data_IF_994728014556
#
_entry.id   IF_994728014556
#
_cell.length_a   1.000
_cell.length_b   1.000
_cell.length_c   1.000
_cell.angle_alpha   90.00
_cell.angle_beta   90.00
_cell.angle_gamma   90.00
#
_symmetry.space_group_name_H-M   'P 1'
#
loop_
_entity.id
_entity.type
_entity.pdbx_description
1 polymer ?
#
# COMPACT_ATOMS: atom_id res chain seq x y z
N UNK A 1 7.84 19.25 38.23
CA UNK A 1 8.48 18.40 39.07
C UNK A 1 8.30 17.52 40.54
N UNK A 2 7.95 18.31 41.56
CA UNK A 2 8.12 18.64 42.88
C UNK A 2 6.69 17.55 42.90
N UNK A 3 5.88 17.75 42.47
CA UNK A 3 4.20 16.99 42.92
C UNK A 3 5.07 15.22 42.56
N UNK A 4 5.28 14.79 41.61
CA UNK A 4 5.69 13.43 41.49
C UNK A 4 5.87 13.23 42.84
N UNK A 5 7.43 14.02 43.45
CA UNK A 5 8.39 13.09 44.28
C UNK A 5 6.79 12.76 46.23
N UNK A 6 6.02 13.08 45.84
CA UNK A 6 4.90 13.11 47.25
C UNK A 6 3.85 11.88 47.57
N UNK A 7 4.29 11.25 45.77
CA UNK A 7 2.96 9.93 45.56
C UNK A 7 3.68 8.89 46.01
N UNK A 8 4.84 8.78 45.92
CA UNK A 8 5.74 7.64 46.16
C UNK A 8 6.56 7.83 47.15
N UNK A 9 6.17 8.47 48.38
CA UNK A 9 6.61 8.37 49.87
C UNK A 9 5.96 7.07 50.80
N UNK A 10 6.54 5.59 50.84
CA UNK A 10 5.66 5.07 51.71
C UNK A 10 5.39 5.30 52.87
N UNK A 11 3.78 4.89 52.96
CA UNK A 11 3.35 5.11 54.43
C UNK A 11 4.40 4.44 55.65
N UNK A 12 4.51 4.73 57.01
CA UNK A 12 4.96 4.55 57.66
C UNK A 12 4.27 3.40 58.56
N UNK A 13 4.73 2.34 58.16
CA UNK A 13 3.94 1.18 58.97
C UNK A 13 3.79 0.13 57.90
N UNK A 14 4.29 -0.03 56.64
CA UNK A 14 4.04 -1.07 55.54
C UNK A 14 5.09 -1.83 55.46
N UNK A 15 5.29 -3.00 55.76
CA UNK A 15 6.02 -4.20 55.55
C UNK A 15 6.79 -3.86 54.51
N UNK A 16 8.35 -3.78 54.95
CA UNK A 16 9.87 -3.42 54.31
C UNK A 16 9.32 -4.94 53.54
N UNK A 17 9.35 -4.99 51.98
CA UNK A 17 9.44 -6.24 51.35
C UNK A 17 10.98 -7.11 51.08
N UNK A 18 11.19 -7.34 52.37
CA UNK A 18 12.88 -7.94 52.56
C UNK A 18 12.22 -9.67 53.29
N UNK A 19 12.17 -10.45 52.08
CA UNK A 19 11.95 -11.93 51.88
C UNK A 19 12.42 -12.89 51.04
N UNK A 20 13.73 -12.63 50.61
CA UNK A 20 14.63 -12.96 49.32
C UNK A 20 14.52 -14.83 48.87
N UNK A 21 13.86 -15.60 50.45
CA UNK A 21 13.24 -16.70 50.68
C UNK A 21 12.12 -17.43 50.04
N UNK A 22 10.97 -16.08 49.70
CA UNK A 22 10.04 -16.39 49.18
C UNK A 22 9.48 -16.92 47.38
N UNK A 23 10.69 -15.80 46.99
CA UNK A 23 10.16 -15.80 45.77
C UNK A 23 10.87 -16.65 44.62
N UNK A 24 11.43 -17.70 45.00
CA UNK A 24 12.34 -19.23 44.42
C UNK A 24 10.99 -19.59 43.89
N UNK A 25 10.35 -20.33 44.56
CA UNK A 25 9.32 -21.28 44.92
C UNK A 25 7.91 -21.03 44.28
N UNK A 26 7.46 -19.91 43.44
CA UNK A 26 6.12 -19.59 42.84
C UNK A 26 6.26 -19.49 41.39
N UNK A 27 7.63 -19.77 40.93
CA UNK A 27 7.99 -19.22 39.52
C UNK A 27 7.54 -20.32 38.66
N UNK A 28 7.88 -21.61 39.22
CA UNK A 28 7.74 -22.75 38.51
C UNK A 28 6.78 -23.36 38.49
N UNK A 29 5.42 -23.24 39.71
CA UNK A 29 4.57 -23.48 39.41
C UNK A 29 3.18 -23.12 38.64
N UNK A 30 3.20 -22.60 38.09
CA UNK A 30 2.56 -21.41 36.73
C UNK A 30 3.14 -21.74 35.56
N UNK A 31 3.91 -22.21 34.70
CA UNK A 31 4.71 -22.81 34.00
C UNK A 31 3.90 -23.42 32.93
N UNK A 32 3.74 -24.83 33.80
CA UNK A 32 3.39 -25.28 33.16
C UNK A 32 1.89 -25.96 32.03
N UNK A 33 1.43 -25.39 33.46
CA UNK A 33 -0.81 -25.06 33.15
C UNK A 33 -1.05 -23.98 31.83
N UNK A 34 -0.03 -22.84 32.31
CA UNK A 34 -0.25 -22.07 31.53
C UNK A 34 -0.20 -22.26 29.76
N UNK A 35 1.33 -23.08 29.61
CA UNK A 35 1.41 -23.18 28.40
C UNK A 35 0.33 -24.69 27.75
N UNK A 36 -0.26 -25.12 28.18
CA UNK A 36 -1.41 -26.17 28.17
C UNK A 36 -2.48 -25.69 27.93
N UNK A 37 -2.57 -24.68 28.64
CA UNK A 37 -3.62 -23.48 28.27
C UNK A 37 -3.65 -22.94 26.54
N UNK A 38 -2.31 -22.68 26.74
CA UNK A 38 -1.98 -21.14 25.27
C UNK A 38 -2.17 -22.88 23.97
N UNK A 39 -1.99 -23.72 24.45
CA UNK A 39 -1.71 -24.59 23.19
C UNK A 39 -3.05 -25.08 22.99
N UNK A 40 -3.64 -25.66 23.89
CA UNK A 40 -5.57 -25.77 23.83
C UNK A 40 -5.60 -24.77 23.31
N UNK A 41 -5.76 -23.80 23.24
CA UNK A 41 -6.19 -22.38 22.52
C UNK A 41 -6.24 -22.49 20.97
N UNK A 42 -4.18 -22.33 20.97
CA UNK A 42 -3.92 -22.22 19.94
C UNK A 42 -4.00 -23.61 18.23
N UNK A 43 -4.78 -25.01 19.58
CA UNK A 43 -5.58 -25.75 18.85
C UNK A 43 -7.00 -25.92 18.31
N UNK A 44 -7.38 -25.07 19.34
CA UNK A 44 -8.73 -25.21 18.81
C UNK A 44 -8.92 -24.04 17.88
N UNK A 45 -8.00 -22.96 17.66
CA UNK A 45 -8.38 -21.82 16.69
C UNK A 45 -7.74 -22.38 15.65
N UNK A 46 -6.41 -23.49 15.59
CA UNK A 46 -6.37 -24.22 14.19
C UNK A 46 -7.28 -24.83 13.55
N UNK A 47 -8.12 -26.05 14.33
CA UNK A 47 -8.92 -27.10 14.23
C UNK A 47 -10.07 -25.94 13.10
N UNK A 48 -10.35 -25.07 14.04
CA UNK A 48 -11.66 -23.84 14.11
C UNK A 48 -11.39 -23.22 12.42
N UNK A 49 -9.77 -23.25 11.83
CA UNK A 49 -9.63 -22.57 10.91
C UNK A 49 -9.43 -23.78 10.05
N UNK A 50 -8.90 -24.86 10.11
CA UNK A 50 -9.10 -25.76 9.01
C UNK A 50 -10.23 -26.34 8.50
N UNK A 51 -11.50 -26.69 9.73
CA UNK A 51 -12.48 -26.38 9.57
C UNK A 51 -13.32 -25.31 8.67
N UNK A 52 -13.37 -24.53 8.86
CA UNK A 52 -13.53 -22.82 7.99
C UNK A 52 -13.16 -22.90 6.93
N UNK A 53 -11.83 -23.35 6.44
CA UNK A 53 -11.27 -23.82 5.48
C UNK A 53 -12.12 -24.44 4.57
N UNK A 54 -11.78 -26.07 4.56
CA UNK A 54 -12.66 -26.92 4.15
C UNK A 54 -14.17 -26.51 3.95
N UNK A 55 -14.76 -25.74 4.68
CA UNK A 55 -16.13 -25.31 4.57
C UNK A 55 -16.14 -24.52 3.43
N UNK A 56 -15.32 -23.29 3.82
CA UNK A 56 -15.45 -22.49 2.71
C UNK A 56 -14.65 -22.76 1.31
N UNK A 57 -13.91 -23.45 0.95
CA UNK A 57 -13.22 -23.76 0.02
C UNK A 57 -14.58 -24.90 -1.11
N UNK A 58 -15.56 -25.82 -0.53
CA UNK A 58 -16.48 -26.59 -1.02
C UNK A 58 -17.22 -25.03 -1.41
N UNK A 59 -17.76 -24.53 -1.52
CA UNK A 59 -18.64 -23.35 -1.47
C UNK A 59 -18.20 -22.30 -2.28
N UNK A 60 -16.76 -21.82 -2.15
CA UNK A 60 -16.34 -20.88 -2.72
C UNK A 60 -14.79 -20.72 -2.35
N UNK A 61 -13.75 -21.21 -3.84
CA UNK A 61 -12.52 -21.44 -3.69
C UNK A 61 -11.89 -20.33 -2.94
N UNK A 62 -11.16 -20.78 -1.95
CA UNK A 62 -10.47 -19.75 -1.41
C UNK A 62 -9.35 -19.00 -1.77
N UNK A 63 -9.00 -19.25 -3.60
CA UNK A 63 -8.18 -18.71 -4.25
C UNK A 63 -8.99 -17.94 -5.06
N UNK A 64 -10.56 -17.65 -5.11
CA UNK A 64 -11.02 -16.83 -5.92
C UNK A 64 -11.51 -15.88 -5.02
N UNK A 65 -11.28 -15.84 -3.88
CA UNK A 65 -11.48 -14.43 -3.21
C UNK A 65 -10.89 -13.44 -3.62
N UNK A 66 -12.00 -12.25 -3.36
CA UNK A 66 -11.83 -10.99 -3.83
C UNK A 66 -10.58 -10.49 -2.76
N UNK A 67 -10.53 -11.16 -1.60
CA UNK A 67 -9.15 -10.46 -0.80
C UNK A 67 -7.84 -10.34 -1.65
N UNK A 68 -7.80 -11.65 -2.40
CA UNK A 68 -6.46 -11.95 -2.84
C UNK A 68 -6.42 -11.24 -4.18
N UNK A 69 -7.27 -10.97 -5.00
CA UNK A 69 -7.11 -9.62 -6.01
C UNK A 69 -7.17 -8.38 -5.68
N UNK A 70 -7.77 -7.72 -4.52
CA UNK A 70 -7.55 -6.65 -3.75
C UNK A 70 -6.17 -6.44 -3.51
N UNK A 71 -5.73 -7.42 -2.77
CA UNK A 71 -4.23 -7.28 -2.53
C UNK A 71 -3.12 -7.49 -3.34
N UNK A 72 -3.96 -7.86 -4.77
CA UNK A 72 -2.69 -7.96 -5.95
C UNK A 72 -2.84 -6.40 -6.26
N UNK A 73 -3.89 -5.61 -6.18
CA UNK A 73 -4.06 -4.10 -7.02
C UNK A 73 -3.41 -3.49 -5.89
N UNK A 74 -3.34 -3.72 -4.60
CA UNK A 74 -2.95 -3.06 -3.48
C UNK A 74 -1.20 -2.76 -3.57
N UNK A 75 -0.43 -4.49 -3.97
CA UNK A 75 0.49 -4.51 -4.70
C UNK A 75 1.27 -3.87 -5.72
N UNK A 76 0.52 -3.80 -6.58
CA UNK A 76 0.66 -3.77 -8.07
C UNK A 76 0.34 -1.48 -7.64
N UNK A 77 -0.49 -0.86 -7.50
CA UNK A 77 -0.03 0.26 -6.95
C UNK A 77 0.98 0.89 -6.30
N UNK A 78 1.38 0.02 -4.97
CA UNK A 78 3.28 0.62 -3.99
C UNK A 78 3.71 0.05 -5.39
N UNK A 79 3.71 -0.59 -5.99
CA UNK A 79 5.04 -1.19 -7.14
C UNK A 79 4.99 -0.13 -8.27
N UNK A 80 4.07 0.84 -8.68
CA UNK A 80 3.50 1.88 -9.15
C UNK A 80 3.94 3.00 -8.44
N UNK A 81 3.94 2.94 -7.20
CA UNK A 81 4.20 4.28 -6.34
C UNK A 81 6.18 4.27 -6.04
N UNK A 82 6.62 3.00 -5.65
CA UNK A 82 7.94 2.88 -5.58
C UNK A 82 8.52 3.26 -6.96
N UNK A 83 8.17 2.56 -8.46
CA UNK A 83 8.78 3.03 -9.33
C UNK A 83 8.75 4.34 -9.57
N UNK A 84 8.04 5.09 -9.68
CA UNK A 84 7.22 6.74 -9.90
C UNK A 84 8.35 7.64 -8.39
N UNK A 85 8.74 7.37 -7.04
CA UNK A 85 9.45 7.82 -6.28
C UNK A 85 11.19 7.03 -6.74
N UNK A 86 11.37 6.18 -7.60
CA UNK A 86 12.48 5.87 -7.73
C UNK A 86 13.12 6.77 -9.27
N UNK A 87 12.15 6.31 -9.75
CA UNK A 87 12.29 7.27 -11.39
C UNK A 87 12.88 8.80 -10.83
N UNK A 88 12.06 9.30 -10.30
CA UNK A 88 12.04 10.93 -10.37
C UNK A 88 13.24 11.15 -8.90
N UNK A 89 13.33 10.10 -8.42
CA UNK A 89 14.73 10.23 -7.58
C UNK A 89 15.80 10.57 -7.84
N UNK A 90 15.80 9.49 -9.29
CA UNK A 90 17.22 9.41 -9.98
C UNK A 90 17.42 10.99 -10.80
N UNK A 91 16.49 10.97 -11.27
CA UNK A 91 16.23 12.36 -12.37
C UNK A 91 16.39 13.43 -11.35
N UNK A 92 15.60 13.97 -9.84
CA UNK A 92 16.24 15.24 -8.97
C UNK A 92 17.03 14.88 -8.88
N UNK A 93 18.39 13.88 -8.00
CA UNK A 93 19.47 13.35 -8.24
C UNK A 93 20.53 14.42 -9.22
N UNK A 94 20.06 14.12 -10.16
CA UNK A 94 20.68 14.68 -11.44
C UNK A 94 20.71 16.04 -11.69
N UNK A 95 19.48 16.51 -11.70
CA UNK A 95 19.16 17.89 -11.92
C UNK A 95 19.13 18.98 -10.61
N UNK A 96 19.14 18.72 -9.64
CA UNK A 96 18.97 19.26 -8.41
C UNK A 96 20.23 19.14 -7.44
N UNK A 97 21.17 20.09 -7.65
CA UNK A 97 22.52 20.40 -7.18
C UNK A 97 22.58 20.49 -6.24
N UNK A 98 21.57 20.44 -4.77
CA UNK A 98 21.09 21.00 -3.53
C UNK A 98 20.74 20.09 -2.84
N UNK A 99 20.70 19.59 -1.71
CA UNK A 99 20.04 18.88 -0.82
C UNK A 99 18.49 19.76 -0.32
N UNK A 100 17.50 19.29 -1.03
CA UNK A 100 15.87 19.92 -0.98
C UNK A 100 15.56 18.59 0.85
N UNK A 101 14.85 19.28 1.44
CA UNK A 101 14.18 18.98 3.16
C UNK A 101 13.79 16.88 2.32
N UNK A 102 13.75 16.00 3.56
CA UNK A 102 13.36 15.09 2.70
C UNK A 102 12.40 14.57 2.51
N UNK A 103 11.65 15.24 3.11
CA UNK A 103 9.56 15.25 2.18
C UNK A 103 9.42 15.98 1.03
N UNK A 104 9.95 17.22 0.85
CA UNK A 104 9.95 17.86 -0.37
C UNK A 104 10.73 16.80 -1.35
N UNK A 105 11.68 16.34 -1.01
CA UNK A 105 12.31 15.96 -2.12
C UNK A 105 11.68 14.39 -2.58
N UNK A 106 10.82 13.90 -1.17
CA UNK A 106 10.36 12.41 -1.75
C UNK A 106 8.72 12.94 -2.96
N UNK A 107 8.03 13.86 -2.83
CA UNK A 107 6.89 14.64 -2.89
C UNK A 107 7.18 15.08 -4.71
N UNK A 108 8.14 15.61 -4.72
CA UNK A 108 8.69 16.16 -5.85
C UNK A 108 9.16 14.76 -6.39
N UNK A 109 9.92 14.07 -6.17
CA UNK A 109 10.27 12.76 -6.44
C UNK A 109 9.31 11.88 -7.05
N UNK A 110 8.12 11.46 -6.77
CA UNK A 110 7.18 11.21 -6.89
C UNK A 110 6.49 12.26 -7.95
N UNK A 111 6.08 13.29 -7.87
CA UNK A 111 5.21 14.09 -8.91
C UNK A 111 6.29 13.52 -10.55
N UNK A 112 7.82 13.90 -9.83
CA UNK A 112 8.36 13.50 -11.09
C UNK A 112 8.37 12.27 -11.74
N UNK A 113 8.52 11.22 -11.19
CA UNK A 113 7.97 9.92 -11.55
C UNK A 113 7.13 9.12 -12.75
N UNK A 114 6.10 10.18 -11.66
CA UNK A 114 4.98 10.06 -12.41
C UNK A 114 4.65 11.23 -14.07
N UNK A 115 5.16 11.86 -14.16
CA UNK A 115 5.52 12.15 -15.34
C UNK A 115 6.18 11.29 -16.56
N UNK A 116 7.56 10.99 -15.65
CA UNK A 116 8.47 10.15 -16.47
C UNK A 116 7.56 8.87 -16.75
N UNK A 117 7.02 8.37 -15.96
CA UNK A 117 5.99 6.65 -16.42
C UNK A 117 4.83 7.64 -17.23
N UNK A 118 4.30 9.01 -17.37
CA UNK A 118 3.52 9.20 -18.58
C UNK A 118 4.31 9.48 -19.66
N UNK A 119 5.10 9.88 -19.80
CA UNK A 119 5.99 10.23 -20.96
C UNK A 119 6.64 8.77 -21.39
N UNK A 120 6.90 7.88 -20.67
CA UNK A 120 7.34 6.51 -21.28
C UNK A 120 6.01 5.26 -22.05
N UNK A 121 4.72 5.92 -21.12
CA UNK A 121 3.31 5.46 -21.63
C UNK A 121 3.10 5.93 -23.31
N UNK A 122 3.26 7.53 -23.42
CA UNK A 122 3.08 7.60 -24.47
C UNK A 122 3.86 7.39 -25.54
N UNK A 123 5.39 7.42 -25.36
CA UNK A 123 6.36 7.05 -26.16
C UNK A 123 6.23 5.54 -26.38
N UNK A 124 5.71 4.78 -25.71
CA UNK A 124 5.63 3.19 -25.69
C UNK A 124 4.92 3.03 -26.55
N UNK A 125 3.51 3.90 -26.60
CA UNK A 125 2.02 3.77 -27.15
C UNK A 125 2.51 4.35 -28.54
N UNK A 126 3.15 5.49 -29.09
CA UNK A 126 3.36 6.06 -30.43
C UNK A 126 4.29 5.06 -31.00
N UNK A 127 5.25 4.16 -30.34
CA UNK A 127 5.71 2.63 -30.91
C UNK A 127 5.21 1.70 -30.97
N UNK A 128 4.06 1.76 -30.68
CA UNK A 128 3.22 0.53 -30.81
C UNK A 128 3.69 -0.98 -30.21
N UNK A 129 3.92 -0.15 -28.82
CA UNK A 129 4.38 -1.38 -27.51
C UNK A 129 3.38 -2.02 -26.08
N UNK A 130 2.15 -1.40 -27.11
CA UNK A 130 1.28 -1.74 -25.33
C UNK A 130 1.31 -3.34 -25.85
N UNK A 131 1.74 -4.41 -25.11
CA UNK A 131 2.19 -5.64 -24.76
C UNK A 131 1.74 -6.01 -23.68
N UNK A 132 1.29 -7.03 -23.21
CA UNK A 132 1.47 -7.91 -21.98
C UNK A 132 2.95 -7.58 -21.25
N UNK A 133 4.13 -7.40 -21.54
CA UNK A 133 5.30 -7.33 -21.60
C UNK A 133 5.85 -5.94 -20.77
N UNK A 134 4.99 -4.65 -21.29
CA UNK A 134 5.01 -3.71 -20.83
C UNK A 134 4.76 -3.51 -19.53
N UNK A 135 3.50 -3.75 -18.95
CA UNK A 135 3.11 -4.29 -17.48
C UNK A 135 4.55 -4.08 -16.42
N UNK A 136 5.67 -4.64 -16.92
CA UNK A 136 6.87 -5.20 -15.96
C UNK A 136 7.60 -3.95 -16.17
N UNK A 137 7.19 -3.15 -16.79
CA UNK A 137 8.23 -1.79 -17.05
C UNK A 137 8.39 -0.85 -15.33
N UNK A 138 7.45 -0.41 -14.55
CA UNK A 138 7.29 -0.10 -13.63
C UNK A 138 8.18 -0.94 -12.38
N UNK A 139 7.98 -2.51 -12.26
CA UNK A 139 9.08 -2.52 -11.67
C UNK A 139 9.98 -3.27 -12.23
N UNK A 140 10.51 -3.04 -12.98
CA UNK A 140 11.69 -2.52 -13.57
C UNK A 140 12.64 -1.31 -13.02
N UNK A 141 11.98 -0.36 -13.38
CA UNK A 141 12.48 1.03 -12.67
C UNK A 141 12.39 0.99 -11.62
N UNK A 142 11.24 0.71 -10.63
CA UNK A 142 11.76 0.40 -9.05
C UNK A 142 12.79 -0.77 -8.72
N UNK A 143 13.40 -1.77 -9.50
CA UNK A 143 14.23 -2.39 -8.96
C UNK A 143 15.49 -2.09 -9.19
N UNK A 144 15.70 -1.09 -10.13
CA UNK A 144 16.85 -0.25 -10.95
C UNK A 144 17.16 0.66 -9.98
N UNK A 145 16.16 1.70 -9.65
CA UNK A 145 16.37 2.85 -8.76
C UNK A 145 16.35 2.27 -6.77
N UNK A 146 15.90 1.22 -6.52
CA UNK A 146 15.71 0.77 -5.13
C UNK A 146 16.69 0.68 -4.42
N UNK A 147 18.50 0.80 -4.90
CA UNK A 147 19.36 0.75 -3.99
C UNK A 147 19.83 2.31 -3.85
N UNK A 148 19.91 3.23 -4.68
CA UNK A 148 19.90 4.73 -3.90
C UNK A 148 18.56 5.13 -3.39
N UNK A 149 17.62 4.73 -3.74
CA UNK A 149 16.44 5.02 -2.66
C UNK A 149 16.64 4.95 -1.10
N UNK A 150 17.01 3.43 -1.01
CA UNK A 150 17.18 2.84 0.09
C UNK A 150 18.05 3.91 1.09
N UNK A 151 19.63 3.90 0.34
CA UNK A 151 20.24 4.77 0.95
C UNK A 151 19.85 6.10 1.25
N UNK A 152 19.22 7.15 0.48
CA UNK A 152 18.33 8.01 0.62
C UNK A 152 17.38 7.65 2.11
N UNK A 153 16.41 6.77 2.42
CA UNK A 153 15.71 6.73 3.17
C UNK A 153 16.23 6.30 4.66
N UNK A 154 17.84 5.57 4.63
CA UNK A 154 18.67 5.44 5.57
C UNK A 154 19.06 6.46 6.30
N UNK A 155 19.64 7.23 5.33
CA UNK A 155 20.63 8.23 5.63
C UNK A 155 19.16 9.69 6.78
N UNK A 156 18.06 9.35 5.81
CA UNK A 156 16.91 10.39 6.41
C UNK A 156 16.16 9.76 7.64
N UNK A 157 16.20 8.99 8.07
CA UNK A 157 15.37 8.28 9.51
C UNK A 157 16.09 8.34 10.19
N UNK A 158 17.55 8.97 10.45
CA UNK A 158 18.16 9.38 11.42
C UNK A 158 17.89 11.11 11.94
N UNK A 159 17.32 11.71 10.76
CA UNK A 159 16.88 13.22 11.09
C UNK A 159 15.32 13.05 11.48
N UNK A 160 14.53 11.80 11.63
CA UNK A 160 13.45 12.05 12.39
C UNK A 160 13.47 11.62 13.79
N UNK A 161 13.16 11.99 14.87
CA UNK A 161 13.33 11.30 15.94
C UNK A 161 11.86 11.85 16.06
N UNK A 162 11.07 10.36 16.26
CA UNK A 162 9.69 9.89 16.67
C UNK A 162 9.60 10.57 18.19
N UNK A 163 8.70 12.14 18.08
CA UNK A 163 8.07 11.94 19.55
C UNK A 163 6.81 10.84 19.39
N UNK A 164 6.58 10.72 20.77
CA UNK A 164 5.39 9.17 20.92
C UNK A 164 4.50 10.14 20.64
N UNK A 165 3.22 9.41 20.27
CA UNK A 165 2.11 9.99 19.81
C UNK A 165 0.93 9.66 20.93
N UNK A 166 0.74 11.28 21.50
CA UNK A 166 -0.77 11.26 22.78
C UNK A 166 -1.81 10.43 22.22
N UNK A 167 -2.60 10.36 23.47
CA UNK A 167 -3.92 9.68 23.58
C UNK A 167 -4.68 10.05 22.38
N UNK A 168 -5.19 11.07 22.46
CA UNK A 168 -5.77 11.88 21.65
C UNK A 168 -5.29 11.87 20.21
N UNK A 169 -4.09 11.71 20.05
CA UNK A 169 -3.58 11.44 18.41
C UNK A 169 -3.74 10.37 17.98
N UNK A 170 -3.48 9.37 18.56
CA UNK A 170 -4.04 7.59 18.30
C UNK A 170 -5.74 8.16 18.24
N UNK A 171 -6.24 7.91 18.84
CA UNK A 171 -8.07 8.44 18.59
C UNK A 171 -8.41 9.19 17.57
N UNK A 172 -7.58 10.55 17.39
CA UNK A 172 -7.70 10.95 15.83
C UNK A 172 -7.37 10.07 14.59
N UNK A 173 -6.45 9.21 14.84
CA UNK A 173 -5.80 8.50 13.60
C UNK A 173 -6.59 6.95 13.54
N UNK A 174 -7.27 6.46 14.40
CA UNK A 174 -8.31 5.41 14.14
C UNK A 174 -9.40 5.86 13.36
N UNK A 175 -9.95 6.97 14.37
CA UNK A 175 -10.88 7.75 13.62
C UNK A 175 -10.80 7.59 11.88
N UNK A 176 -9.47 8.78 11.96
CA UNK A 176 -9.21 9.16 10.62
C UNK A 176 -9.26 7.69 9.76
N UNK A 177 -8.38 6.55 10.04
CA UNK A 177 -8.45 5.65 9.75
C UNK A 177 -9.79 4.57 9.08
N UNK A 178 -10.49 4.65 10.33
CA UNK A 178 -12.10 3.91 10.20
C UNK A 178 -12.42 4.65 8.84
N UNK A 179 -13.10 6.25 8.78
CA UNK A 179 -13.57 6.96 8.16
C UNK A 179 -12.95 6.57 6.50
N UNK A 180 -11.63 6.54 6.30
CA UNK A 180 -11.03 6.34 5.08
C UNK A 180 -11.04 4.93 4.74
N UNK A 181 -11.29 3.45 5.58
CA UNK A 181 -11.84 2.64 5.22
C UNK A 181 -13.09 2.30 4.75
N UNK A 182 -13.95 3.58 5.67
CA UNK A 182 -15.16 3.12 5.01
C UNK A 182 -15.76 4.01 4.00
N UNK A 183 -14.60 4.76 3.23
CA UNK A 183 -14.98 5.59 2.07
C UNK A 183 -14.69 4.40 0.82
N UNK A 184 -13.58 3.39 1.37
CA UNK A 184 -12.55 2.74 0.56
C UNK A 184 -13.63 1.42 0.30
N UNK A 185 -14.21 1.00 1.16
CA UNK A 185 -14.76 -0.37 0.83
C UNK A 185 -16.03 0.30 0.24
N UNK A 186 -16.51 1.35 0.22
CA UNK A 186 -17.40 1.86 -0.93
C UNK A 186 -16.42 1.99 -1.98
N UNK A 187 -15.32 1.75 -2.81
CA UNK A 187 -14.58 2.14 -3.75
C UNK A 187 -14.22 0.45 -4.83
N UNK A 188 -14.50 -0.56 -3.56
CA UNK A 188 -14.36 -1.69 -3.26
C UNK A 188 -15.29 -3.05 -4.61
N UNK A 189 -16.07 -1.95 -5.24
CA UNK A 189 -16.52 -2.58 -6.21
C UNK A 189 -16.79 -1.56 -7.68
N UNK A 190 -16.33 -2.59 -8.57
CA UNK A 190 -16.34 -1.45 -10.10
C UNK A 190 -17.87 -0.92 -10.95
N UNK A 191 -18.90 -1.20 -9.85
CA UNK A 191 -20.14 -0.61 -9.86
C UNK A 191 -19.36 1.13 -9.44
N UNK A 192 -18.40 1.71 -8.82
CA UNK A 192 -18.61 2.63 -8.50
C UNK A 192 -17.05 3.64 -8.78
N UNK A 193 -16.72 3.07 -9.75
CA UNK A 193 -15.80 3.59 -10.45
C UNK A 193 -16.82 5.23 -11.57
N UNK A 194 -15.83 5.94 -11.40
CA UNK A 194 -15.97 7.22 -11.49
C UNK A 194 -16.99 7.42 -12.78
N UNK A 195 -18.29 7.76 -13.02
CA UNK A 195 -18.46 7.77 -14.58
C UNK A 195 -17.42 8.41 -15.73
N UNK A 196 -16.65 9.14 -14.90
CA UNK A 196 -15.87 9.92 -16.26
C UNK A 196 -14.36 9.09 -16.17
N UNK A 197 -13.95 8.67 -15.12
CA UNK A 197 -12.74 7.34 -15.61
C UNK A 197 -13.72 6.14 -16.44
N UNK A 198 -14.70 5.98 -16.30
CA UNK A 198 -15.48 4.66 -17.03
C UNK A 198 -15.76 5.17 -18.41
N UNK A 199 -16.38 6.28 -18.67
CA UNK A 199 -16.99 6.55 -19.68
C UNK A 199 -15.66 7.02 -20.66
N UNK A 200 -14.82 7.22 -19.95
CA UNK A 200 -13.74 8.09 -20.73
C UNK A 200 -12.61 7.61 -20.96
N UNK A 201 -11.99 7.68 -19.53
CA UNK A 201 -10.68 7.11 -19.49
C UNK A 201 -10.07 5.64 -20.00
N UNK A 202 -10.86 5.00 -18.81
CA UNK A 202 -10.99 3.41 -19.04
C UNK A 202 -11.01 2.77 -20.26
N UNK A 203 -12.09 3.77 -21.33
CA UNK A 203 -12.97 3.22 -22.62
C UNK A 203 -11.24 3.86 -23.72
N UNK A 204 -11.08 4.37 -23.46
CA UNK A 204 -9.99 5.03 -24.22
C UNK A 204 -8.35 4.17 -24.11
N UNK A 205 -8.44 4.10 -22.83
CA UNK A 205 -7.28 3.03 -22.41
C UNK A 205 -7.46 1.42 -23.13
N UNK A 206 -8.08 0.77 -22.86
CA UNK A 206 -8.86 -0.60 -23.53
C UNK A 206 -8.59 -0.32 -25.54
N UNK A 207 -9.09 0.91 -25.72
CA UNK A 207 -8.59 0.92 -27.18
C UNK A 207 -7.02 1.35 -27.51
N UNK A 208 -6.21 1.90 -27.21
CA UNK A 208 -5.25 1.76 -26.92
C UNK A 208 -4.38 0.22 -26.87
N UNK A 209 -4.50 0.14 -25.84
CA UNK A 209 -4.29 -1.53 -25.68
C UNK A 209 -4.62 -2.46 -26.45
N UNK A 210 -5.50 -2.48 -26.79
CA UNK A 210 -6.27 -3.36 -28.18
C UNK A 210 -5.72 -2.96 -29.74
N UNK A 211 -5.42 -1.31 -29.81
CA UNK A 211 -4.49 -1.47 -31.00
C UNK A 211 -2.87 -0.89 -30.76
N UNK A 212 -2.63 -1.54 -29.50
CA UNK A 212 -1.21 -1.92 -29.00
C UNK A 212 -0.59 -1.18 -29.13
N UNK A 213 -0.93 0.30 -28.65
CA UNK A 213 -0.37 1.53 -28.71
C UNK A 213 -0.94 2.76 -29.19
N UNK A 214 -1.35 4.16 -29.23
CA UNK A 214 -1.69 5.35 -28.92
C UNK A 214 -2.41 5.02 -30.99
N UNK A 215 -3.59 5.62 -31.02
CA UNK A 215 -3.72 5.58 -32.28
C UNK A 215 -4.92 7.21 -32.17
N UNK A 216 -4.89 7.45 -33.72
CA UNK A 216 -5.77 8.59 -34.08
C UNK A 216 -6.81 7.97 -33.81
N UNK A 217 -8.13 9.08 -33.27
CA UNK A 217 -9.47 9.09 -32.63
C UNK A 217 -10.28 10.11 -34.31
N UNK A 218 -11.33 9.72 -34.67
CA UNK A 218 -12.10 10.08 -35.86
C UNK A 218 -12.71 11.88 -35.05
N UNK A 219 -12.63 12.76 -36.30
CA UNK A 219 -13.13 13.97 -35.73
C UNK A 219 -14.74 13.76 -34.99
N UNK A 220 -15.23 14.46 -33.68
CA UNK A 220 -16.23 14.55 -33.46
C UNK A 220 -16.35 13.45 -32.17
N UNK A 221 -15.47 12.51 -31.47
CA UNK A 221 -14.96 11.90 -30.83
C UNK A 221 -14.90 12.47 -28.91
N UNK A 222 -15.74 13.17 -28.56
CA UNK A 222 -15.30 14.17 -27.82
C UNK A 222 -14.20 14.24 -26.56
N UNK A 223 -14.66 12.98 -25.98
CA UNK A 223 -13.59 12.04 -25.43
C UNK A 223 -12.21 12.04 -25.82
N UNK A 224 -11.81 12.06 -26.93
CA UNK A 224 -10.61 11.84 -27.37
C UNK A 224 -9.79 13.64 -27.03
N UNK A 225 -11.05 14.95 -27.54
CA UNK A 225 -10.64 15.94 -27.11
C UNK A 225 -9.86 16.49 -25.55
N UNK A 226 -10.26 15.84 -24.34
CA UNK A 226 -10.04 16.04 -23.31
C UNK A 226 -8.37 15.78 -22.62
N UNK A 227 -8.03 15.94 -21.62
CA UNK A 227 -6.38 15.35 -21.30
C UNK A 227 -6.59 13.83 -20.96
N UNK A 228 -5.70 13.43 -21.40
CA UNK A 228 -5.91 11.76 -21.37
C UNK A 228 -4.28 11.40 -19.84
N UNK A 229 -4.68 11.95 -19.24
CA UNK A 229 -3.70 11.72 -18.03
C UNK A 229 -3.92 10.42 -17.66
N UNK A 230 -5.10 10.13 -16.99
CA UNK A 230 -6.06 9.12 -16.75
C UNK A 230 -5.56 8.32 -17.40
N UNK A 231 -6.31 8.02 -18.95
CA UNK A 231 -5.86 7.29 -19.87
C UNK A 231 -4.97 6.28 -19.92
N UNK A 232 -3.58 7.52 -20.16
CA UNK A 232 -2.40 6.50 -19.92
C UNK A 232 -1.95 6.02 -18.81
N UNK A 233 -2.30 6.60 -17.36
CA UNK A 233 -2.17 5.79 -16.35
C UNK A 233 -3.03 4.27 -16.33
N UNK A 234 -4.33 4.31 -16.83
CA UNK A 234 -4.98 3.19 -16.96
C UNK A 234 -4.30 2.21 -17.79
N UNK A 235 -3.62 2.66 -19.06
CA UNK A 235 -3.24 1.80 -19.65
C UNK A 235 -2.42 0.67 -19.50
N UNK A 236 -1.85 0.92 -18.06
CA UNK A 236 -0.88 0.14 -17.64
C UNK A 236 -1.72 -1.12 -16.67
N UNK A 237 -3.03 -0.43 -16.03
CA UNK A 237 -3.92 -1.63 -15.63
C UNK A 237 -4.20 -2.27 -16.48
N UNK A 238 -4.31 -1.68 -17.53
CA UNK A 238 -5.43 -2.71 -19.01
C UNK A 238 -4.24 -3.62 -19.46
N UNK A 239 -3.10 -3.55 -19.27
CA UNK A 239 -2.07 -4.32 -19.63
C UNK A 239 -1.52 -5.86 -18.52
N UNK A 240 -2.33 -5.81 -17.94
CA UNK A 240 -2.02 -6.46 -16.45
C UNK A 240 -2.32 -7.98 -17.11
N UNK A 241 -1.64 -9.09 -17.70
CA UNK A 241 -1.42 -10.10 -18.16
C UNK A 241 -2.35 -11.04 -17.31
N UNK A 242 -2.78 -11.69 -18.47
CA UNK A 242 -4.11 -12.96 -18.41
C UNK A 242 -5.46 -12.76 -17.09
N UNK A 243 -5.20 -11.42 -17.01
CA UNK A 243 -6.72 -10.50 -16.14
C UNK A 243 -7.81 -10.16 -16.94
N UNK A 244 -8.89 -10.32 -16.01
CA UNK A 244 -10.30 -10.49 -16.67
C UNK A 244 -10.27 -8.85 -16.49
N UNK A 245 -11.53 -8.18 -17.47
CA UNK A 245 -11.94 -6.88 -17.35
C UNK A 245 -12.26 -5.98 -16.34
N UNK A 246 -12.69 -7.01 -14.86
CA UNK A 246 -13.07 -6.49 -13.92
C UNK A 246 -11.85 -6.17 -12.93
N UNK A 247 -10.66 -7.03 -12.79
CA UNK A 247 -9.06 -6.89 -12.36
C UNK A 247 -8.61 -5.17 -13.21
N UNK A 248 -8.72 -5.35 -14.95
CA UNK A 248 -8.15 -3.78 -14.94
C UNK A 248 -8.82 -2.57 -14.44
N UNK A 249 -10.59 -2.88 -14.52
CA UNK A 249 -11.26 -1.65 -14.19
C UNK A 249 -10.59 -1.27 -12.37
N UNK A 250 -10.55 -2.16 -11.67
CA UNK A 250 -9.86 -1.95 -10.41
C UNK A 250 -8.49 -1.84 -10.05
N UNK A 251 -8.12 -2.10 -10.51
CA UNK A 251 -6.41 -1.52 -10.67
C UNK A 251 -6.60 -0.49 -11.02
N UNK A 252 -7.03 0.33 -11.87
CA UNK A 252 -7.19 1.54 -12.35
C UNK A 252 -7.60 2.71 -11.43
N UNK A 253 -8.78 2.14 -10.72
CA UNK A 253 -9.91 3.19 -9.88
C UNK A 253 -8.74 2.85 -8.22
N UNK A 254 -7.55 1.54 -8.03
CA UNK A 254 -6.52 1.71 -7.24
C UNK A 254 -5.43 2.70 -7.39
N UNK A 255 -5.22 3.00 -8.47
CA UNK A 255 -3.92 4.10 -9.14
C UNK A 255 -4.44 5.76 -9.05
N UNK A 256 -5.82 6.02 -9.03
CA UNK A 256 -6.38 7.13 -9.44
C UNK A 256 -6.67 7.36 -7.68
#
# INVERSE_FOLDING_TARGET
MKFWERLFKPRPGEPTPGGEDGMRDGVERTGWSGRLRHLGVLLVCLVGLVIAHGYADDYYRIHDWLAWRILGYWLCSLVFVAASVSAGHITLKGVTRGELPPLEHVALAFGVGVMEFQLLVVLGGALKLYYGWFFFVPPVICLLGAPSLRRFLVATKHRYSHEPLSPLQWVILVFGVLCLGLVYFNLLTPDNVSFDSRAMHMGVAEDYVASHGIRRFDEGWVFAGAPHFGSFLYVWAFLIPGSKLHDQMELAQHLE
#
